data_IF_302836440350
#
_entry.id   IF_302836440350
#
_cell.length_a   1.000
_cell.length_b   1.000
_cell.length_c   1.000
_cell.angle_alpha   90.00
_cell.angle_beta   90.00
_cell.angle_gamma   90.00
#
_symmetry.space_group_name_H-M   'P 1'
#
loop_
_entity.id
_entity.type
_entity.pdbx_description
1 polymer ?
#
# COMPACT_ATOMS: atom_id res chain seq x y z
N UNK A 1 6.22 -11.22 10.32
CA UNK A 1 7.58 -12.56 10.02
C UNK A 1 6.62 -13.57 10.60
N UNK A 2 7.16 -14.26 9.34
CA UNK A 2 6.07 -15.77 10.18
C UNK A 2 6.78 -16.39 11.27
N UNK A 3 6.40 -16.98 11.74
CA UNK A 3 6.91 -17.62 12.68
C UNK A 3 7.84 -19.09 12.79
N UNK A 4 8.29 -19.05 10.73
CA UNK A 4 9.04 -19.86 10.65
C UNK A 4 10.43 -19.29 10.70
N UNK A 5 10.26 -18.26 10.85
CA UNK A 5 11.60 -17.02 10.02
C UNK A 5 11.90 -16.90 11.63
N UNK A 6 11.56 -16.84 13.23
CA UNK A 6 11.71 -16.76 14.43
C UNK A 6 11.87 -18.21 14.67
N UNK A 7 12.00 -19.52 14.26
CA UNK A 7 12.40 -20.68 14.32
C UNK A 7 13.64 -20.49 13.88
N UNK A 8 13.67 -20.16 13.04
CA UNK A 8 14.97 -20.60 11.82
C UNK A 8 16.43 -18.90 12.70
N UNK A 9 15.75 -18.03 13.26
CA UNK A 9 16.36 -16.91 14.35
C UNK A 9 17.43 -17.72 15.41
N UNK A 10 16.06 -18.60 16.17
CA UNK A 10 16.42 -19.17 17.53
C UNK A 10 17.12 -20.17 16.81
N UNK A 11 17.51 -20.44 16.40
CA UNK A 11 18.86 -21.81 15.62
C UNK A 11 20.03 -21.50 16.08
N UNK A 12 19.92 -19.86 15.33
CA UNK A 12 21.32 -19.08 14.92
C UNK A 12 21.34 -18.85 16.48
N UNK A 13 20.99 -18.53 17.37
CA UNK A 13 21.20 -18.10 19.11
C UNK A 13 22.33 -19.61 19.82
N UNK A 14 21.45 -20.65 19.52
CA UNK A 14 22.40 -22.10 19.52
C UNK A 14 23.18 -22.06 18.84
N UNK A 15 23.73 -21.71 17.94
CA UNK A 15 24.85 -21.75 16.81
C UNK A 15 25.83 -20.34 16.81
N UNK A 16 26.23 -19.49 17.91
CA UNK A 16 27.01 -18.25 17.81
C UNK A 16 28.06 -18.28 16.97
N UNK A 17 28.72 -19.56 16.40
CA UNK A 17 29.68 -19.88 15.62
C UNK A 17 29.56 -19.65 13.76
N UNK A 18 28.59 -19.97 14.04
CA UNK A 18 27.43 -20.12 12.75
C UNK A 18 27.62 -18.69 11.56
N UNK A 19 27.97 -19.01 10.68
CA UNK A 19 27.95 -17.48 9.25
C UNK A 19 26.77 -16.57 9.81
N UNK A 20 26.97 -15.47 9.96
CA UNK A 20 25.41 -14.33 10.04
C UNK A 20 25.07 -14.46 8.48
N UNK A 21 25.75 -14.93 7.45
CA UNK A 21 24.72 -14.60 6.22
C UNK A 21 23.48 -14.75 5.52
N UNK A 22 23.24 -16.18 6.69
CA UNK A 22 21.76 -16.53 6.23
C UNK A 22 20.36 -15.89 7.23
N UNK A 23 20.86 -14.94 8.43
CA UNK A 23 20.09 -13.78 9.44
C UNK A 23 20.21 -12.60 8.10
N UNK A 24 21.11 -12.43 8.04
CA UNK A 24 21.23 -11.31 6.58
C UNK A 24 20.30 -11.41 5.72
N UNK A 25 20.06 -12.68 5.11
CA UNK A 25 19.57 -12.82 3.86
C UNK A 25 17.74 -13.03 4.38
N UNK A 26 17.45 -13.25 5.30
CA UNK A 26 16.45 -13.29 6.05
C UNK A 26 15.61 -12.04 6.17
N UNK A 27 16.04 -11.17 7.03
CA UNK A 27 16.25 -9.76 6.83
C UNK A 27 15.68 -8.75 5.79
N UNK A 28 16.98 -8.99 5.04
CA UNK A 28 16.65 -8.68 3.42
C UNK A 28 15.33 -8.99 2.82
N UNK A 29 15.10 -10.42 3.12
CA UNK A 29 13.85 -10.74 1.97
C UNK A 29 12.86 -10.08 3.31
N UNK A 30 12.50 -10.05 4.62
CA UNK A 30 11.57 -9.55 5.18
C UNK A 30 11.86 -7.89 4.55
N UNK A 31 12.83 -7.07 4.39
CA UNK A 31 12.97 -5.40 4.33
C UNK A 31 12.02 -5.28 3.10
N UNK A 32 12.11 -6.06 1.96
CA UNK A 32 11.63 -6.19 0.65
C UNK A 32 10.40 -6.28 0.89
N UNK A 33 9.73 -7.16 1.83
CA UNK A 33 7.94 -7.19 1.37
C UNK A 33 7.58 -6.29 2.36
N UNK A 34 7.96 -5.35 3.66
CA UNK A 34 7.62 -4.53 4.40
C UNK A 34 7.74 -3.10 3.39
N UNK A 35 8.78 -2.68 2.79
CA UNK A 35 8.55 -1.81 1.12
C UNK A 35 7.75 -2.13 0.43
N UNK A 36 7.37 -3.03 -0.08
CA UNK A 36 6.52 -3.17 -0.90
C UNK A 36 5.30 -2.81 -0.54
N UNK A 37 4.25 -3.36 0.67
CA UNK A 37 4.02 -3.48 1.40
C UNK A 37 3.40 -1.72 1.97
N UNK A 38 4.72 -0.89 2.00
CA UNK A 38 4.33 0.62 2.22
C UNK A 38 4.26 1.29 1.11
N UNK A 39 5.18 0.78 -0.33
CA UNK A 39 4.40 1.22 -1.34
C UNK A 39 3.26 1.48 -1.74
N UNK A 40 1.95 0.25 -1.94
CA UNK A 40 0.86 0.25 -1.80
C UNK A 40 0.42 0.97 -0.99
N UNK A 41 0.73 1.07 0.62
CA UNK A 41 -0.54 1.80 1.30
C UNK A 41 0.22 3.10 0.95
N UNK A 42 1.10 3.52 0.26
CA UNK A 42 1.26 5.05 0.45
C UNK A 42 0.59 5.55 -0.76
N UNK A 43 0.22 4.83 -2.24
CA UNK A 43 -0.27 4.34 -3.04
C UNK A 43 -1.85 4.53 -2.66
N UNK A 44 -2.50 4.34 -1.96
CA UNK A 44 -3.75 3.99 -1.20
C UNK A 44 -3.60 5.20 -0.49
N UNK A 45 -3.39 5.91 0.05
CA UNK A 45 -2.61 7.20 1.06
C UNK A 45 -2.90 8.64 -0.34
N UNK A 46 -2.33 8.15 -0.87
CA UNK A 46 -2.40 9.33 -1.98
C UNK A 46 -3.79 9.38 -2.55
N UNK A 47 -4.18 8.41 -2.98
CA UNK A 47 -5.93 8.33 -3.81
C UNK A 47 -6.61 8.88 -2.86
N UNK A 48 -6.95 8.24 -1.93
CA UNK A 48 -7.55 8.65 -0.44
C UNK A 48 -7.31 10.47 -0.21
N UNK A 49 -6.15 10.93 -0.60
CA UNK A 49 -6.06 12.28 -0.27
C UNK A 49 -6.59 12.84 -1.34
N UNK A 50 -6.52 12.79 -2.14
CA UNK A 50 -6.89 13.28 -3.44
C UNK A 50 -8.30 13.39 -3.51
N UNK A 51 -9.26 12.32 -3.15
CA UNK A 51 -10.46 12.04 -3.09
C UNK A 51 -10.85 13.16 -1.74
N UNK A 52 -10.29 12.97 -0.66
CA UNK A 52 -10.76 13.91 0.20
C UNK A 52 -10.92 15.46 -0.10
N UNK A 53 -9.55 15.86 -1.16
CA UNK A 53 -10.15 17.55 -1.83
C UNK A 53 -11.33 17.81 -2.17
N UNK A 54 -12.09 16.67 -3.14
CA UNK A 54 -13.16 16.90 -3.88
C UNK A 54 -14.69 17.34 -2.95
N UNK A 55 -14.42 17.19 -1.59
CA UNK A 55 -15.56 17.23 -0.58
C UNK A 55 -15.20 18.26 0.56
N UNK A 56 -16.03 19.16 0.73
CA UNK A 56 -15.63 20.72 2.32
C UNK A 56 -16.77 19.54 2.94
N UNK A 57 -16.73 20.42 4.27
CA UNK A 57 -17.70 20.34 5.49
C UNK A 57 -18.86 20.94 5.35
N UNK A 58 -20.04 19.91 5.84
CA UNK A 58 -20.99 21.16 5.51
C UNK A 58 -22.22 20.42 4.22
N UNK A 59 -21.82 19.97 3.69
CA UNK A 59 -22.43 19.22 2.25
C UNK A 59 -23.64 18.34 3.15
N UNK A 60 -24.98 17.83 1.97
CA UNK A 60 -25.65 17.27 1.97
C UNK A 60 -24.81 15.79 1.19
N UNK A 61 -25.37 14.65 1.53
CA UNK A 61 -25.12 13.30 0.78
C UNK A 61 -24.79 13.74 -0.75
N UNK A 62 -25.97 13.76 -0.95
CA UNK A 62 -26.29 14.52 -2.54
C UNK A 62 -25.28 15.12 -3.36
N UNK A 63 -24.62 16.25 -1.93
CA UNK A 63 -23.37 17.27 -2.92
C UNK A 63 -22.27 16.86 -2.23
N UNK A 64 -22.15 15.68 -1.69
CA UNK A 64 -21.15 15.10 -1.52
C UNK A 64 -19.97 14.77 -3.23
N UNK A 65 -18.86 15.58 -3.57
CA UNK A 65 -18.21 15.31 -4.61
C UNK A 65 -17.25 13.65 -3.99
N UNK A 66 -16.70 12.95 -3.34
CA UNK A 66 -16.42 12.10 -2.54
C UNK A 66 -16.99 11.03 -3.37
N UNK A 67 -18.71 10.67 -2.80
CA UNK A 67 -19.60 10.60 -2.98
C UNK A 67 -20.12 9.94 -4.66
N UNK A 68 -20.19 11.10 -5.05
CA UNK A 68 -19.84 11.11 -6.99
C UNK A 68 -18.54 10.46 -7.47
N UNK A 69 -17.53 10.66 -7.20
CA UNK A 69 -16.39 10.07 -7.52
C UNK A 69 -16.20 8.60 -7.57
N UNK A 70 -16.90 8.25 -6.29
CA UNK A 70 -17.05 6.47 -5.82
C UNK A 70 -17.68 6.53 -6.79
N UNK A 71 -18.50 6.97 -6.92
CA UNK A 71 -20.12 6.14 -7.97
C UNK A 71 -19.62 6.21 -9.27
N UNK A 72 -19.16 7.62 -9.79
CA UNK A 72 -18.30 7.44 -11.32
C UNK A 72 -17.26 6.39 -11.36
N UNK A 73 -16.36 6.19 -10.54
CA UNK A 73 -15.22 5.26 -10.50
C UNK A 73 -16.05 3.83 -10.41
N UNK A 74 -17.03 3.10 -9.86
CA UNK A 74 -18.02 1.82 -9.97
C UNK A 74 -18.42 2.02 -10.99
N UNK A 75 -18.72 2.65 -11.95
CA UNK A 75 -19.14 3.05 -13.25
C UNK A 75 -18.37 2.51 -14.16
N UNK A 76 -17.27 2.55 -13.71
CA UNK A 76 -15.23 2.16 -14.96
C UNK A 76 -15.70 3.95 -15.19
N UNK A 77 -15.96 4.70 -15.14
CA UNK A 77 -15.79 6.12 -15.43
C UNK A 77 -14.54 6.43 -15.02
N UNK A 78 -13.68 7.69 -16.17
CA UNK A 78 -12.59 8.37 -15.22
C UNK A 78 -12.74 9.01 -14.10
N UNK A 79 -11.69 8.55 -13.17
CA UNK A 79 -11.72 8.93 -11.44
C UNK A 79 -10.21 10.01 -11.41
N UNK A 80 -11.25 10.83 -10.84
CA UNK A 80 -9.97 11.76 -9.95
C UNK A 80 -8.65 11.10 -9.99
N UNK A 81 -8.58 9.86 -9.41
CA UNK A 81 -7.17 8.62 -9.02
C UNK A 81 -6.78 8.41 -9.95
N UNK A 82 -7.61 8.38 -11.38
CA UNK A 82 -7.08 7.84 -12.52
C UNK A 82 -7.82 8.51 -13.53
N UNK A 83 -7.23 9.25 -14.26
CA UNK A 83 -7.99 9.85 -15.57
C UNK A 83 -7.43 8.60 -17.00
N UNK A 84 -8.97 9.14 -17.31
CA UNK A 84 -8.20 7.71 -18.66
C UNK A 84 -7.81 8.14 -19.63
N UNK A 85 -6.79 7.42 -19.92
CA UNK A 85 -5.93 7.63 -21.48
C UNK A 85 -5.97 8.68 -22.23
N UNK A 86 -5.92 9.40 -22.21
CA UNK A 86 -5.64 10.47 -23.10
C UNK A 86 -5.46 9.94 -25.04
N UNK A 87 -6.26 9.68 -25.71
CA UNK A 87 -6.10 9.85 -27.30
C UNK A 87 -4.85 9.68 -27.62
N UNK A 88 -3.94 9.14 -27.89
CA UNK A 88 -2.48 9.53 -28.51
C UNK A 88 -3.22 9.46 -30.48
N UNK A 89 -3.26 11.13 -30.44
CA UNK A 89 -3.14 11.84 -32.26
C UNK A 89 -1.96 10.72 -32.80
#
# INVERSE_FOLDING_TARGET
>A
MPLTDVQRLLSFVDQPQADCGDINRLIDEHLVRVRARLKSMRALEKQLTTLRTHCEAGHTASECGILQELVSAAHGEACACHPAPSPKG
#
